data_IF_122157268455
#
_entry.id   IF_122157268455
#
_cell.length_a   1.000
_cell.length_b   1.000
_cell.length_c   1.000
_cell.angle_alpha   90.00
_cell.angle_beta   90.00
_cell.angle_gamma   90.00
#
_symmetry.space_group_name_H-M   'P 1'
#
loop_
_entity.id
_entity.type
_entity.pdbx_description
1 polymer ?
#
# COMPACT_ATOMS: atom_id res chain seq x y z
N UNK A 1 -29.07 11.72 7.17
CA UNK A 1 -28.15 11.51 8.21
C UNK A 1 -27.26 10.07 7.13
N UNK A 2 -27.75 9.35 6.52
CA UNK A 2 -26.95 8.08 6.28
C UNK A 2 -26.28 8.65 4.96
N UNK A 3 -26.04 9.68 3.60
CA UNK A 3 -25.07 10.27 3.41
C UNK A 3 -23.98 10.48 3.54
N UNK A 4 -24.36 10.94 5.04
CA UNK A 4 -23.43 11.70 5.61
C UNK A 4 -22.24 10.85 5.98
N UNK A 5 -23.22 9.04 6.99
CA UNK A 5 -22.38 8.69 7.46
C UNK A 5 -21.56 7.92 6.39
N UNK A 6 -21.71 7.56 5.12
CA UNK A 6 -21.17 6.54 4.26
C UNK A 6 -20.25 8.01 3.85
N UNK A 7 -19.88 8.70 3.73
CA UNK A 7 -18.92 10.08 2.99
C UNK A 7 -18.00 9.73 3.88
N UNK A 8 -18.57 10.29 5.55
CA UNK A 8 -17.11 9.95 6.60
C UNK A 8 -16.62 8.86 6.52
N UNK A 9 -17.40 7.59 6.87
CA UNK A 9 -16.52 5.85 6.51
C UNK A 9 -15.83 5.75 5.03
N UNK A 10 -16.30 6.29 4.16
CA UNK A 10 -15.32 6.28 3.10
C UNK A 10 -14.20 7.19 3.22
N UNK A 11 -14.08 8.13 3.77
CA UNK A 11 -12.93 9.09 3.90
C UNK A 11 -12.38 8.72 4.91
N UNK A 12 -12.60 7.64 5.99
CA UNK A 12 -11.80 7.27 6.88
C UNK A 12 -11.23 5.94 6.61
N UNK A 13 -11.89 5.06 5.54
CA UNK A 13 -11.21 4.22 4.95
C UNK A 13 -10.00 4.60 3.85
N UNK A 14 -10.25 5.94 3.21
CA UNK A 14 -8.94 6.39 2.22
C UNK A 14 -7.87 6.95 2.76
N UNK A 15 -8.14 7.64 4.11
CA UNK A 15 -7.26 7.44 5.25
C UNK A 15 -6.38 6.69 5.59
N UNK A 16 -6.90 5.44 6.46
CA UNK A 16 -6.61 4.53 6.81
C UNK A 16 -5.37 3.63 5.63
N UNK A 17 -6.02 3.58 4.02
CA UNK A 17 -5.35 3.19 3.40
C UNK A 17 -3.91 3.46 3.19
N UNK A 18 -4.56 5.09 2.59
CA UNK A 18 -3.06 6.10 3.03
C UNK A 18 -1.64 6.17 3.34
N UNK A 19 -2.40 6.16 5.05
CA UNK A 19 -1.47 5.37 6.16
C UNK A 19 -0.94 4.46 5.94
N UNK A 20 -1.54 3.35 5.49
CA UNK A 20 -0.84 2.38 5.58
C UNK A 20 0.53 2.08 4.48
N UNK A 21 0.31 2.34 3.23
CA UNK A 21 1.13 2.56 2.42
C UNK A 21 2.16 3.57 2.50
N UNK A 22 2.19 5.08 3.45
CA UNK A 22 3.03 5.94 4.01
C UNK A 22 3.75 5.44 4.88
N UNK A 23 3.12 4.45 6.13
CA UNK A 23 4.21 4.21 7.09
C UNK A 23 4.87 2.73 6.85
N UNK A 24 4.23 1.80 5.99
CA UNK A 24 5.08 0.91 5.22
C UNK A 24 6.53 1.65 4.81
N UNK A 25 6.59 2.34 3.96
CA UNK A 25 7.81 3.49 2.96
C UNK A 25 8.54 4.26 4.05
N UNK A 26 7.56 4.42 5.27
CA UNK A 26 8.19 5.48 6.49
C UNK A 26 9.38 4.15 7.49
N UNK A 27 8.85 3.20 7.68
CA UNK A 27 9.06 2.23 8.04
C UNK A 27 10.27 1.57 7.47
N UNK A 28 10.92 1.22 6.27
CA UNK A 28 11.72 0.60 5.55
C UNK A 28 12.74 2.19 5.57
N UNK A 29 12.41 3.23 5.38
CA UNK A 29 13.35 4.46 5.21
C UNK A 29 13.71 4.69 6.85
N UNK A 30 13.73 4.45 7.54
CA UNK A 30 14.05 4.31 9.01
C UNK A 30 14.67 3.22 9.35
N UNK A 31 13.96 1.95 9.03
CA UNK A 31 14.62 0.60 9.48
C UNK A 31 16.23 0.04 8.83
N UNK A 32 16.15 0.35 7.11
CA UNK A 32 17.29 -0.26 6.30
C UNK A 32 18.57 0.90 7.00
N UNK A 33 18.52 2.72 6.96
CA UNK A 33 19.65 3.14 7.44
C UNK A 33 20.15 2.75 8.65
N UNK A 34 19.03 2.51 9.97
CA UNK A 34 19.59 2.21 11.18
C UNK A 34 20.02 0.82 11.36
N UNK A 35 19.71 0.04 10.66
CA UNK A 35 20.15 -1.76 10.76
C UNK A 35 21.79 -1.59 9.97
N UNK A 36 22.36 -0.14 9.25
CA UNK A 36 23.45 -0.23 7.97
C UNK A 36 24.16 0.91 9.50
N UNK A 37 23.72 1.59 10.34
CA UNK A 37 24.72 2.14 11.05
C UNK A 37 24.95 1.63 12.23
N UNK A 38 23.97 0.30 12.39
CA UNK A 38 24.88 -0.75 13.95
C UNK A 38 25.23 -1.47 13.47
N UNK A 39 25.50 -1.80 12.08
CA UNK A 39 26.01 -2.66 11.63
C UNK A 39 26.19 -4.16 12.03
N UNK A 40 24.66 -4.18 12.44
CA UNK A 40 23.87 -5.18 12.48
C UNK A 40 24.75 -6.59 11.40
N UNK A 41 24.64 -7.61 12.81
CA UNK A 41 25.24 -9.17 12.00
C UNK A 41 24.58 -9.89 12.45
N UNK A 42 24.18 -10.85 11.92
CA UNK A 42 23.75 -12.56 11.86
C UNK A 42 25.00 -13.70 11.39
N UNK A 43 24.99 -13.76 13.02
CA UNK A 43 26.21 -15.28 12.95
C UNK A 43 25.29 -16.26 12.46
N UNK A 44 24.38 -16.39 12.02
CA UNK A 44 24.03 -17.12 11.36
C UNK A 44 24.76 -17.43 10.11
N UNK A 45 24.29 -16.52 9.36
CA UNK A 45 24.78 -16.07 7.38
C UNK A 45 26.34 -15.87 8.00
N UNK A 46 27.26 -15.84 8.66
CA UNK A 46 28.57 -14.96 8.47
C UNK A 46 29.61 -15.50 7.18
N UNK A 47 29.20 -17.09 6.77
CA UNK A 47 29.72 -17.28 5.93
C UNK A 47 29.52 -16.68 4.23
N UNK A 48 27.91 -15.65 4.52
CA UNK A 48 27.48 -15.23 3.46
C UNK A 48 28.16 -13.61 3.22
N UNK A 49 28.93 -13.28 2.26
CA UNK A 49 29.53 -12.62 2.60
C UNK A 49 28.87 -11.21 1.10
N UNK A 50 27.54 -10.66 2.42
CA UNK A 50 26.57 -9.75 1.88
C UNK A 50 26.60 -8.60 2.69
N UNK A 51 25.78 -8.01 2.68
CA UNK A 51 25.28 -6.65 3.57
C UNK A 51 24.55 -7.09 4.63
N UNK A 52 24.02 -7.97 5.55
CA UNK A 52 23.80 -7.83 7.02
C UNK A 52 22.62 -7.16 7.33
N UNK A 53 22.98 -5.94 6.97
CA UNK A 53 21.78 -5.00 7.50
C UNK A 53 20.61 -5.08 6.50
N UNK A 54 20.81 -5.40 5.31
CA UNK A 54 19.67 -5.65 4.66
C UNK A 54 19.11 -6.97 4.76
N UNK A 55 19.46 -7.98 5.19
CA UNK A 55 18.65 -8.95 5.88
C UNK A 55 18.05 -8.91 6.36
N UNK A 56 18.49 -8.55 7.42
CA UNK A 56 17.82 -7.89 9.25
C UNK A 56 16.85 -7.01 8.58
N UNK A 57 16.94 -5.94 8.05
CA UNK A 57 15.96 -4.54 7.06
C UNK A 57 15.16 -5.44 6.37
N UNK A 58 15.22 -6.24 5.56
CA UNK A 58 14.41 -6.86 4.59
C UNK A 58 13.60 -7.99 5.59
N UNK A 59 13.91 -8.69 6.60
CA UNK A 59 13.12 -9.46 7.69
C UNK A 59 11.82 -8.60 8.36
N UNK A 60 12.22 -7.40 8.75
CA UNK A 60 11.50 -6.22 9.22
C UNK A 60 10.27 -5.78 8.08
N UNK A 61 11.03 -5.48 6.99
CA UNK A 61 10.33 -4.99 5.67
C UNK A 61 9.29 -5.46 5.51
N UNK A 62 9.31 -7.09 5.63
CA UNK A 62 8.74 -8.03 4.90
C UNK A 62 7.29 -7.87 6.08
N UNK A 63 7.23 -7.92 7.65
CA UNK A 63 6.35 -8.13 8.19
C UNK A 63 6.05 -6.46 7.96
N UNK A 64 6.40 -5.97 7.59
CA UNK A 64 5.58 -4.28 7.54
C UNK A 64 4.79 -4.50 6.61
N UNK A 65 5.54 -4.55 5.25
CA UNK A 65 4.90 -4.73 3.75
C UNK A 65 3.31 -5.45 3.80
N UNK A 66 4.03 -7.22 4.30
CA UNK A 66 2.63 -8.23 4.28
C UNK A 66 1.45 -7.61 5.55
N UNK A 67 1.57 -6.38 6.20
CA UNK A 67 0.57 -6.00 6.95
C UNK A 67 -0.56 -5.00 6.46
N UNK A 68 1.06 -4.05 5.52
CA UNK A 68 0.07 -3.31 4.50
C UNK A 68 -0.88 -3.81 3.43
N UNK A 69 -0.55 -5.50 2.84
CA UNK A 69 -0.97 -5.90 1.44
C UNK A 69 -2.25 -5.93 2.35
N UNK A 70 -2.16 -6.36 3.25
CA UNK A 70 -3.94 -6.76 4.05
C UNK A 70 -5.05 -5.54 4.03
N UNK A 71 -4.10 -4.74 4.83
CA UNK A 71 -5.33 -3.26 4.72
C UNK A 71 -5.42 -2.83 3.75
N UNK A 72 -4.67 -2.45 2.69
CA UNK A 72 -4.98 -1.46 1.18
C UNK A 72 -6.15 -2.71 0.59
N UNK A 73 -6.41 -3.67 0.44
CA UNK A 73 -7.47 -4.18 -0.24
C UNK A 73 -9.14 -4.26 0.65
N UNK A 74 -8.29 -4.11 1.69
CA UNK A 74 -9.82 -4.24 2.74
C UNK A 74 -10.29 -2.78 3.01
N UNK A 75 -9.12 -1.95 2.92
CA UNK A 75 -9.65 -0.37 3.46
C UNK A 75 -10.43 0.00 1.91
N UNK A 76 -9.74 -0.46 0.58
CA UNK A 76 -10.10 -0.38 -0.93
C UNK A 76 -11.20 -0.59 -1.11
N UNK A 77 -11.93 -1.65 -0.40
CA UNK A 77 -12.87 -2.66 -0.97
C UNK A 77 -14.17 -1.72 -0.04
N UNK A 78 -13.86 -1.38 1.28
CA UNK A 78 -14.53 -0.49 2.02
C UNK A 78 -15.06 1.14 1.48
N UNK A 79 -14.09 2.06 1.03
CA UNK A 79 -13.55 3.07 0.28
C UNK A 79 -15.09 3.46 -0.77
N UNK A 80 -14.72 1.61 -2.10
CA UNK A 80 -15.34 1.48 -2.88
C UNK A 80 -16.65 1.23 -2.94
N UNK A 81 -17.13 0.40 -1.81
CA UNK A 81 -18.69 0.22 -1.49
C UNK A 81 -19.64 1.36 -1.28
N UNK A 82 -18.78 2.14 -0.13
CA UNK A 82 -19.44 3.10 0.68
C UNK A 82 -19.86 3.99 -0.82
N UNK A 83 -18.90 4.63 -1.54
CA UNK A 83 -18.64 5.80 -2.77
C UNK A 83 -19.71 5.19 -3.47
N UNK A 84 -19.88 3.87 -4.14
CA UNK A 84 -20.88 3.69 -4.92
C UNK A 84 -22.22 3.62 -4.33
N UNK A 85 -22.03 3.74 -3.13
CA UNK A 85 -23.99 3.81 -2.71
C UNK A 85 -24.18 5.54 -2.69
N UNK A 86 -22.85 5.94 -2.73
CA UNK A 86 -23.66 7.91 -2.78
C UNK A 86 -23.45 7.84 -4.61
N UNK A 87 -24.69 8.50 -5.18
CA UNK A 87 -24.65 8.99 -6.20
C UNK A 87 -23.78 10.12 -6.33
N UNK A 88 -23.10 10.38 -7.41
CA UNK A 88 -22.51 11.74 -8.01
C UNK A 88 -23.63 12.75 -7.79
N UNK A 89 -24.63 12.88 -7.92
CA UNK A 89 -25.35 13.66 -8.07
C UNK A 89 -26.25 14.12 -6.78
N UNK A 90 -25.81 13.30 -6.08
CA UNK A 90 -26.39 13.67 -4.57
C UNK A 90 -25.37 14.39 -4.07
N UNK A 91 -23.98 14.60 -4.86
CA UNK A 91 -22.96 15.72 -4.50
C UNK A 91 -22.93 16.77 -4.57
N UNK A 92 -22.23 17.98 -3.84
CA UNK A 92 -22.01 19.53 -4.61
C UNK A 92 -20.45 19.42 -4.24
N UNK A 93 -19.47 20.04 -4.83
CA UNK A 93 -19.61 19.77 -6.76
C UNK A 93 -19.65 18.46 -7.19
N UNK A 94 -20.13 18.29 -8.28
CA UNK A 94 -20.61 16.84 -8.51
C UNK A 94 -19.29 16.37 -9.29
N UNK A 95 -18.13 17.41 -9.88
CA UNK A 95 -16.93 17.22 -10.44
C UNK A 95 -16.02 16.06 -9.48
N UNK A 96 -16.40 16.82 -7.92
CA UNK A 96 -15.47 16.31 -7.11
C UNK A 96 -15.68 15.07 -6.72
N UNK A 97 -16.76 14.62 -6.53
CA UNK A 97 -17.82 13.03 -6.49
C UNK A 97 -17.09 12.30 -7.73
N UNK A 98 -17.18 12.79 -9.04
CA UNK A 98 -16.81 11.76 -10.19
C UNK A 98 -15.09 12.06 -10.28
N UNK A 99 -14.21 12.67 -9.42
CA UNK A 99 -12.73 12.71 -9.59
C UNK A 99 -12.85 11.58 -8.52
N UNK A 100 -12.98 11.71 -7.20
CA UNK A 100 -12.71 11.06 -6.11
C UNK A 100 -13.49 9.29 -6.66
N UNK A 101 -14.15 9.18 -7.51
CA UNK A 101 -14.57 7.63 -7.88
C UNK A 101 -13.48 6.89 -8.76
N UNK A 102 -12.95 7.86 -9.80
CA UNK A 102 -12.08 8.02 -10.88
C UNK A 102 -10.17 7.61 -9.75
N UNK A 103 -9.93 8.55 -8.92
CA UNK A 103 -8.53 7.80 -7.98
C UNK A 103 -8.92 6.41 -6.88
N UNK A 104 -10.11 6.40 -7.10
CA UNK A 104 -10.30 5.58 -6.32
C UNK A 104 -10.20 4.49 -6.95
N UNK A 105 -10.60 4.19 -8.31
CA UNK A 105 -10.28 2.90 -9.17
C UNK A 105 -9.36 2.98 -9.65
N UNK A 106 -8.77 4.23 -10.08
CA UNK A 106 -7.58 4.20 -10.87
C UNK A 106 -6.75 3.88 -8.97
N UNK A 107 -6.57 3.78 -8.13
CA UNK A 107 -5.47 3.36 -7.17
C UNK A 107 -5.87 1.88 -6.80
N UNK A 108 -7.44 1.58 -6.90
CA UNK A 108 -7.74 0.21 -6.87
C UNK A 108 -7.15 -0.72 -8.17
N UNK A 109 -6.77 -0.25 -9.58
CA UNK A 109 -6.55 -0.76 -10.67
C UNK A 109 -5.04 -1.15 -10.41
N UNK A 110 -3.84 0.48 -9.73
CA UNK A 110 -2.84 -0.05 -9.53
C UNK A 110 -2.48 -0.96 -8.63
N UNK A 111 -3.45 -1.00 -7.64
CA UNK A 111 -3.03 -1.95 -6.37
C UNK A 111 -3.39 -3.65 -6.85
N UNK A 112 -4.11 -4.10 -7.96
CA UNK A 112 -4.60 -5.21 -8.32
C UNK A 112 -2.89 -5.57 -9.41
N UNK A 113 -2.51 -4.46 -10.48
CA UNK A 113 -1.75 -4.67 -11.06
C UNK A 113 0.02 -4.71 -10.54
N UNK A 114 0.00 -4.39 -9.64
CA UNK A 114 0.65 -4.29 -7.89
C UNK A 114 0.95 -5.76 -7.65
N UNK A 115 -0.08 -5.56 -7.05
CA UNK A 115 -0.24 -7.52 -6.67
C UNK A 115 0.43 -8.49 -7.09
N UNK A 116 -0.81 -8.24 -8.88
CA UNK A 116 -0.27 -9.61 -9.57
C UNK A 116 1.19 -9.89 -10.10
N UNK A 117 1.90 -8.15 -10.28
CA UNK A 117 3.20 -8.39 -11.45
C UNK A 117 4.26 -8.03 -10.91
N UNK A 118 4.13 -7.32 -9.33
CA UNK A 118 5.19 -7.51 -8.93
C UNK A 118 5.18 -7.74 -7.04
N UNK A 119 4.33 -7.76 -6.73
CA UNK A 119 4.05 -8.05 -5.38
C UNK A 119 4.32 -9.92 -5.46
N UNK A 120 3.64 -10.66 -6.25
CA UNK A 120 3.71 -12.20 -6.00
C UNK A 120 5.23 -12.43 -6.21
N UNK A 121 5.89 -12.01 -7.93
CA UNK A 121 6.70 -12.23 -8.19
C UNK A 121 8.31 -11.86 -6.91
N UNK A 122 8.19 -10.72 -5.75
CA UNK A 122 9.07 -10.33 -5.37
C UNK A 122 9.10 -10.97 -3.77
N UNK A 123 7.77 -11.65 -3.52
CA UNK A 123 7.55 -12.46 -2.48
C UNK A 123 8.48 -13.94 -2.85
N UNK A 124 7.82 -14.10 -3.79
CA UNK A 124 8.75 -15.59 -4.17
C UNK A 124 10.10 -15.26 -4.38
N UNK A 125 10.63 -14.46 -4.35
CA UNK A 125 12.48 -14.26 -5.04
C UNK A 125 13.10 -14.05 -3.56
N UNK A 126 11.80 -13.41 -2.29
CA UNK A 126 12.37 -13.04 -0.86
C UNK A 126 12.41 -14.44 -0.23
N UNK A 127 11.45 -15.24 -0.17
CA UNK A 127 11.08 -16.37 0.06
C UNK A 127 11.96 -17.25 -0.14
N UNK A 128 12.59 -17.55 -1.22
CA UNK A 128 13.52 -18.30 -2.05
C UNK A 128 15.68 -17.87 -1.55
N UNK A 129 15.25 -16.36 -1.51
CA UNK A 129 16.69 -15.59 -1.06
C UNK A 129 16.70 -16.45 0.48
N UNK A 130 15.81 -16.60 1.40
CA UNK A 130 16.36 -16.82 3.02
C UNK A 130 16.19 -18.45 2.98
N UNK A 131 15.32 -19.34 2.07
CA UNK A 131 15.41 -20.34 1.82
C UNK A 131 16.98 -20.91 1.38
N UNK A 132 17.26 -20.34 0.57
CA UNK A 132 18.72 -20.24 0.08
C UNK A 132 19.96 -19.84 0.88
N UNK A 133 19.67 -19.27 2.00
CA UNK A 133 20.61 -18.66 2.97
C UNK A 133 20.66 -19.45 3.86
N UNK A 134 19.27 -19.87 4.55
CA UNK A 134 19.19 -21.14 5.48
C UNK A 134 19.89 -22.45 5.10
N UNK A 135 19.84 -22.77 3.75
CA UNK A 135 20.36 -23.98 3.40
C UNK A 135 22.00 -23.77 2.98
N UNK A 136 22.55 -22.52 3.20
CA UNK A 136 24.15 -21.85 2.87
C UNK A 136 24.24 -22.26 1.42
N UNK A 137 23.44 -22.02 0.16
CA UNK A 137 23.54 -22.21 -1.10
C UNK A 137 23.63 -20.23 -1.67
N UNK A 138 24.69 -20.40 -1.47
CA UNK A 138 25.28 -19.07 -1.52
C UNK A 138 24.75 -18.14 -2.90
N UNK A 139 25.16 -19.10 -3.88
CA UNK A 139 25.26 -18.39 -5.52
C UNK A 139 23.54 -18.32 -5.32
N UNK A 140 22.55 -19.33 -5.41
CA UNK A 140 21.62 -19.45 -5.24
C UNK A 140 20.63 -18.00 -4.55
N UNK A 141 21.62 -17.82 -3.25
CA UNK A 141 20.72 -16.44 -2.56
C UNK A 141 21.39 -14.84 -3.18
N UNK A 142 22.24 -14.69 -3.91
CA UNK A 142 22.53 -14.07 -5.01
C UNK A 142 22.09 -13.52 -5.80
N UNK A 143 21.80 -14.85 -6.90
CA UNK A 143 20.67 -14.53 -7.65
C UNK A 143 19.22 -14.30 -7.40
N UNK A 144 18.85 -14.66 -6.27
CA UNK A 144 17.34 -14.31 -5.82
C UNK A 144 17.31 -12.60 -5.59
N UNK A 145 19.01 -12.63 -4.45
CA UNK A 145 18.72 -10.86 -4.40
C UNK A 145 18.67 -10.43 -5.57
N UNK A 146 19.55 -10.63 -6.66
CA UNK A 146 19.74 -9.67 -7.81
C UNK A 146 18.20 -9.84 -8.09
N UNK A 147 17.63 -10.76 -8.45
CA UNK A 147 15.84 -10.93 -9.26
C UNK A 147 14.86 -10.15 -8.30
N UNK A 148 15.33 -9.85 -6.95
CA UNK A 148 14.16 -8.98 -5.72
C UNK A 148 15.02 -7.22 -6.42
N UNK A 149 16.49 -7.33 -6.57
CA UNK A 149 16.76 -6.00 -6.96
C UNK A 149 15.83 -5.32 -8.03
N UNK A 150 15.83 -6.07 -8.78
CA UNK A 150 15.48 -5.97 -10.62
C UNK A 150 13.86 -5.27 -10.31
N UNK A 151 13.01 -6.05 -8.83
CA UNK A 151 11.93 -5.58 -8.92
C UNK A 151 11.63 -4.02 -8.03
N UNK A 152 12.54 -4.28 -7.40
CA UNK A 152 12.52 -3.37 -6.01
C UNK A 152 11.99 -1.76 -6.26
N UNK A 153 12.47 -1.18 -7.45
CA UNK A 153 12.43 0.37 -8.46
C UNK A 153 10.79 0.45 -8.82
N UNK A 154 10.36 -0.49 -9.11
CA UNK A 154 9.03 -0.91 -9.96
C UNK A 154 8.33 -0.71 -8.74
N UNK A 155 8.30 -1.50 -7.61
CA UNK A 155 7.61 -1.68 -6.73
C UNK A 155 7.32 -0.10 -6.12
N UNK A 156 8.31 0.14 -5.70
CA UNK A 156 8.81 1.45 -4.97
C UNK A 156 8.08 2.83 -5.70
N UNK A 157 8.16 3.08 -7.46
CA UNK A 157 7.26 3.58 -8.07
C UNK A 157 5.37 3.38 -8.07
N UNK A 158 5.08 2.19 -8.22
CA UNK A 158 4.21 1.88 -8.21
C UNK A 158 3.12 2.00 -6.97
N UNK A 159 3.84 2.01 -5.82
CA UNK A 159 3.30 2.17 -4.07
C UNK A 159 3.30 3.64 -3.68
N UNK A 160 4.38 4.04 -4.72
CA UNK A 160 4.50 5.85 -4.77
C UNK A 160 2.52 6.55 -5.56
N UNK A 161 2.80 5.76 -6.69
CA UNK A 161 1.48 6.03 -7.64
C UNK A 161 0.03 5.61 -6.95
N UNK A 162 0.18 4.47 -5.98
CA UNK A 162 -0.70 4.47 -5.39
C UNK A 162 -1.22 5.70 -4.34
N UNK A 163 -0.14 5.58 -3.86
CA UNK A 163 -0.38 6.98 -2.51
C UNK A 163 -1.20 7.97 -3.36
N UNK A 164 -0.29 8.69 -4.20
CA UNK A 164 -0.88 9.52 -4.97
C UNK A 164 -1.76 9.69 -5.66
N UNK A 165 -2.36 8.77 -6.31
CA UNK A 165 -3.75 8.50 -6.32
C UNK A 165 -5.08 8.46 -5.14
N UNK A 166 -4.23 7.95 -4.15
CA UNK A 166 -5.26 7.89 -2.68
C UNK A 166 -5.54 9.51 -1.85
N UNK A 167 -4.21 9.99 -1.90
CA UNK A 167 -4.05 11.41 -1.90
C UNK A 167 -5.15 12.33 -2.87
N UNK A 168 -4.99 11.70 -3.46
CA UNK A 168 -5.90 12.91 -4.64
C UNK A 168 -7.66 12.46 -4.44
N UNK A 169 -7.80 11.06 -3.78
CA UNK A 169 -9.08 11.12 -3.33
C UNK A 169 -9.48 11.27 -2.53
N UNK A 170 -8.58 11.63 -1.29
CA UNK A 170 -9.13 12.30 0.00
C UNK A 170 -8.89 13.41 -0.39
N UNK A 171 -8.39 14.42 -1.31
CA UNK A 171 -8.23 15.76 -1.50
C UNK A 171 -9.50 15.92 -1.83
N UNK A 172 -10.11 15.29 -3.01
CA UNK A 172 -11.54 15.41 -3.59
C UNK A 172 -12.78 15.27 -2.70
N UNK A 173 -12.49 13.95 -1.04
CA UNK A 173 -13.73 14.09 -0.67
C UNK A 173 -13.60 15.56 0.59
N UNK A 174 -12.26 15.77 0.38
CA UNK A 174 -12.64 17.20 1.30
C UNK A 174 -13.37 18.20 1.13
N UNK A 175 -13.28 18.93 -0.70
CA UNK A 175 -14.41 19.51 -1.06
C UNK A 175 -15.76 18.79 -1.62
N UNK A 176 -15.91 17.76 -1.19
CA UNK A 176 -16.96 16.86 -1.81
C UNK A 176 -18.17 17.08 -0.61
N UNK A 177 -19.40 17.56 -0.62
CA UNK A 177 -20.08 17.31 0.85
C UNK A 177 -21.23 16.64 -0.24
N UNK A 178 -22.34 15.93 0.89
CA UNK A 178 -23.44 15.08 0.56
C UNK A 178 -24.49 16.15 0.42
N UNK A 179 -25.37 16.20 -0.48
CA UNK A 179 -26.37 17.43 -0.88
C UNK A 179 -27.46 16.98 0.87
N UNK A 180 -28.06 18.24 1.64
CA UNK A 180 -29.50 17.98 2.27
C UNK A 180 -30.42 17.16 1.56
N UNK A 181 -30.50 15.99 2.04
CA UNK A 181 -32.22 15.48 1.21
C UNK A 181 -32.95 16.72 1.71
N UNK A 182 -34.12 16.69 0.16
CA UNK A 182 -35.07 17.34 1.07
C UNK A 182 -36.13 17.33 1.42
N UNK A 183 -36.40 18.06 2.87
CA UNK A 183 -37.02 17.09 3.67
C UNK A 183 -38.31 16.52 3.02
N UNK A 184 -39.16 15.34 2.88
CA UNK A 184 -40.06 14.97 2.50
C UNK A 184 -41.87 15.84 3.14
N UNK A 185 -42.15 16.48 1.96
CA UNK A 185 -43.36 17.18 2.29
C UNK A 185 -43.91 16.04 3.28
N UNK A 186 -44.70 16.40 4.68
CA UNK A 186 -45.74 15.71 5.35
C UNK A 186 -46.72 15.89 4.57
N UNK A 187 -47.18 14.34 4.18
CA UNK A 187 -48.65 14.32 3.61
C UNK A 187 -49.62 13.87 5.00
#
# INVERSE_FOLDING_TARGET
MKLIRLHALATAALAIWLSSVVASGFAAAITFPAMKKLDVRIPAYEAFDAEHWKIAGGKVGWAVFSASDIVQPTMALIAAVCLLLIRPRDCSPRWGAIARLFFVAAGIALFLWYAAMIRFPMEHTLDSFWTALDAARYDDARRFQSDFDALHPASSRTLSAIAITILLALLASLITAPKPRAAEPSR
#
